data_IF_196747826849
#
_entry.id   IF_196747826849
#
_cell.length_a   1.000
_cell.length_b   1.000
_cell.length_c   1.000
_cell.angle_alpha   90.00
_cell.angle_beta   90.00
_cell.angle_gamma   90.00
#
_symmetry.space_group_name_H-M   'P 1'
#
loop_
_entity.id
_entity.type
_entity.pdbx_description
1 polymer ?
#
# COMPACT_ATOMS: atom_id res chain seq x y z
N UNK A 1 75.81 -4.07 6.26
CA UNK A 1 74.99 -5.23 5.73
C UNK A 1 73.64 -4.65 6.32
N UNK A 2 73.94 -4.42 7.45
CA UNK A 2 71.88 -4.21 8.44
C UNK A 2 70.86 -3.45 7.81
N UNK A 3 71.72 -1.96 7.47
CA UNK A 3 70.91 -0.91 6.79
C UNK A 3 70.41 -1.86 5.71
N UNK A 4 70.95 -2.69 4.81
CA UNK A 4 70.41 -3.09 3.59
C UNK A 4 69.21 -4.28 3.68
N UNK A 5 69.60 -4.62 4.85
CA UNK A 5 68.34 -5.43 5.18
C UNK A 5 67.62 -5.09 5.63
N UNK A 6 67.54 -4.21 6.59
CA UNK A 6 66.24 -3.33 6.98
C UNK A 6 65.14 -3.01 5.85
N UNK A 7 65.69 -1.75 5.33
CA UNK A 7 65.12 -1.52 3.66
C UNK A 7 64.62 -2.41 3.07
N UNK A 8 65.15 -3.82 2.96
CA UNK A 8 64.27 -4.83 2.64
C UNK A 8 62.94 -5.16 3.03
N UNK A 9 63.44 -5.41 4.41
CA UNK A 9 62.30 -5.75 5.34
C UNK A 9 60.86 -4.67 5.12
N UNK A 10 61.34 -3.59 4.97
CA UNK A 10 60.86 -2.39 5.35
C UNK A 10 59.41 -2.38 3.95
N UNK A 11 60.50 -2.20 2.82
CA UNK A 11 59.59 -2.57 1.42
C UNK A 11 58.38 -3.82 1.20
N UNK A 12 58.70 -4.67 2.19
CA UNK A 12 58.18 -6.15 1.99
C UNK A 12 56.65 -6.17 2.71
N UNK A 13 57.26 -5.45 4.54
CA UNK A 13 55.94 -4.72 4.75
C UNK A 13 55.12 -3.74 4.32
N UNK A 14 55.68 -2.74 4.10
CA UNK A 14 55.24 -1.76 2.74
C UNK A 14 54.17 -2.53 1.29
N UNK A 15 54.65 -3.29 0.79
CA UNK A 15 53.83 -4.37 -0.31
C UNK A 15 52.84 -5.17 0.61
N UNK A 16 53.17 -5.33 1.53
CA UNK A 16 51.59 -6.67 2.45
C UNK A 16 51.18 -5.17 3.05
N UNK A 17 51.33 -4.43 3.27
CA UNK A 17 50.03 -3.15 3.84
C UNK A 17 49.31 -2.74 2.34
N UNK A 18 50.54 -2.25 1.37
CA UNK A 18 49.62 -2.15 0.27
C UNK A 18 48.48 -2.88 -0.10
N UNK A 19 49.11 -3.89 0.19
CA UNK A 19 48.14 -5.45 -0.68
C UNK A 19 47.03 -5.62 0.14
N UNK A 20 47.48 -5.82 1.53
CA UNK A 20 46.10 -5.85 2.44
C UNK A 20 45.02 -4.22 2.42
N UNK A 21 45.56 -3.24 2.22
CA UNK A 21 44.90 -2.47 1.74
C UNK A 21 43.50 -2.52 0.60
N UNK A 22 44.93 -2.72 -0.80
CA UNK A 22 44.01 -3.02 -1.47
C UNK A 22 42.52 -3.80 -1.68
N UNK A 23 43.45 -5.09 -0.88
CA UNK A 23 42.60 -6.32 -0.47
C UNK A 23 41.01 -6.04 -0.22
N UNK A 24 41.16 -4.99 0.93
CA UNK A 24 40.02 -4.63 2.14
C UNK A 24 39.10 -3.45 0.86
N UNK A 25 39.70 -3.11 -0.11
CA UNK A 25 39.10 -1.45 -0.79
C UNK A 25 38.36 -2.36 -1.77
N UNK A 26 38.57 -3.78 -2.39
CA UNK A 26 37.97 -4.55 -3.25
C UNK A 26 37.16 -5.41 -2.13
N UNK A 27 36.26 -5.58 -0.97
CA UNK A 27 35.67 -6.53 -0.61
C UNK A 27 34.53 -5.77 -0.67
N UNK A 28 33.05 -5.69 -1.27
CA UNK A 28 32.14 -5.67 -1.67
C UNK A 28 31.33 -4.99 -0.53
N UNK A 29 30.82 -3.78 -0.57
CA UNK A 29 30.24 -3.76 0.79
C UNK A 29 28.92 -4.34 0.47
N UNK A 30 28.21 -5.29 1.63
CA UNK A 30 27.37 -6.18 1.52
C UNK A 30 26.24 -4.96 1.95
N UNK A 31 25.13 -4.47 1.43
CA UNK A 31 23.63 -4.11 1.51
C UNK A 31 22.73 -5.41 1.77
N UNK A 32 22.57 -4.59 3.30
CA UNK A 32 21.12 -6.42 3.84
C UNK A 32 19.94 -5.54 3.59
N UNK A 33 18.51 -6.06 2.56
CA UNK A 33 17.56 -6.18 2.63
C UNK A 33 16.40 -6.67 3.57
N UNK A 34 15.45 -6.80 3.90
CA UNK A 34 14.29 -7.65 4.97
C UNK A 34 13.23 -7.40 3.60
N UNK A 35 12.90 -8.27 3.17
CA UNK A 35 11.29 -8.06 2.67
C UNK A 35 10.59 -9.30 3.04
N UNK A 36 9.37 -9.91 2.60
CA UNK A 36 8.58 -10.90 2.31
C UNK A 36 8.34 -11.66 1.28
N UNK A 37 7.96 -12.53 0.98
CA UNK A 37 7.62 -13.05 0.32
C UNK A 37 5.87 -12.56 -0.50
N UNK A 38 5.68 -12.75 -1.21
CA UNK A 38 3.95 -12.81 -1.85
C UNK A 38 3.79 -11.46 -2.31
N UNK A 39 2.38 -11.08 -1.75
CA UNK A 39 1.85 -9.86 -2.05
C UNK A 39 1.27 -9.25 -0.61
N UNK A 40 1.50 -7.82 -0.02
CA UNK A 40 1.54 -7.23 0.70
C UNK A 40 -0.57 -7.30 0.81
N UNK A 41 -1.10 -7.53 -0.53
CA UNK A 41 -2.36 -7.36 -0.28
C UNK A 41 -3.06 -8.72 -0.11
N UNK A 42 -4.37 -8.52 -0.06
CA UNK A 42 -5.34 -10.14 0.30
C UNK A 42 -5.42 -10.84 -1.27
N UNK A 43 -4.50 -10.71 -2.05
CA UNK A 43 -4.49 -11.41 -3.66
C UNK A 43 -3.34 -11.91 -4.17
N UNK A 44 -3.38 -12.62 -5.05
CA UNK A 44 -2.10 -12.99 -5.49
C UNK A 44 -1.41 -12.04 -5.82
N UNK A 45 0.04 -11.86 -5.75
CA UNK A 45 0.91 -10.90 -6.32
C UNK A 45 2.55 -11.84 -7.04
N UNK A 46 2.52 -13.72 -7.56
CA UNK A 46 2.95 -14.49 -8.25
C UNK A 46 4.43 -13.67 -8.67
N UNK A 47 4.69 -12.44 -9.00
CA UNK A 47 6.09 -11.60 -9.54
C UNK A 47 6.26 -10.59 -8.89
N UNK A 48 5.55 -10.32 -7.72
CA UNK A 48 6.40 -8.96 -7.13
C UNK A 48 7.82 -8.89 -6.45
N UNK A 49 8.26 -10.38 -6.20
CA UNK A 49 9.82 -10.45 -6.32
C UNK A 49 10.62 -10.11 -7.06
N UNK A 50 10.20 -10.17 -8.64
CA UNK A 50 10.52 -9.55 -9.45
C UNK A 50 11.59 -8.10 -9.54
N UNK A 51 10.44 -7.39 -8.99
CA UNK A 51 10.62 -5.88 -8.73
C UNK A 51 11.72 -5.54 -7.84
N UNK A 52 11.96 -6.22 -6.43
CA UNK A 52 12.80 -6.29 -6.34
C UNK A 52 14.05 -6.78 -6.11
N UNK A 53 14.28 -7.53 -7.57
CA UNK A 53 15.41 -8.06 -7.69
C UNK A 53 15.63 -7.71 -9.19
N UNK A 54 14.86 -6.67 -10.39
CA UNK A 54 15.29 -5.85 -11.04
C UNK A 54 16.06 -4.63 -10.46
N UNK A 55 15.46 -3.90 -9.47
CA UNK A 55 15.68 -3.04 -8.50
C UNK A 55 17.31 -3.40 -7.81
N UNK A 56 17.88 -4.23 -7.22
CA UNK A 56 19.22 -4.93 -7.32
C UNK A 56 19.72 -4.85 -8.30
N UNK A 57 19.35 -5.53 -9.23
CA UNK A 57 20.36 -5.44 -10.75
C UNK A 57 21.02 -3.90 -11.08
N UNK A 58 20.05 -2.97 -10.96
CA UNK A 58 19.79 -1.83 -11.09
C UNK A 58 20.78 -0.78 -10.36
N UNK A 59 20.85 -1.31 -9.46
CA UNK A 59 21.38 -0.80 -7.97
C UNK A 59 23.26 -1.76 -8.09
N UNK A 60 23.72 -2.30 -8.29
CA UNK A 60 24.64 -3.09 -8.54
C UNK A 60 25.73 -2.80 -9.75
N UNK A 61 24.74 -2.71 -10.67
CA UNK A 61 25.31 -1.61 -11.60
C UNK A 61 25.83 -0.55 -11.90
N UNK A 62 24.90 0.41 -10.96
CA UNK A 62 25.64 1.53 -10.72
C UNK A 62 26.42 1.75 -9.66
N UNK A 63 26.39 0.63 -8.14
CA UNK A 63 27.27 0.45 -7.33
C UNK A 63 28.03 -1.03 -7.98
N UNK A 64 29.07 -0.57 -8.30
CA UNK A 64 29.99 -2.06 -8.39
C UNK A 64 30.60 -2.76 -7.67
N UNK A 65 31.12 -1.81 -6.59
CA UNK A 65 31.12 -2.46 -5.00
C UNK A 65 30.32 -2.41 -3.66
N UNK A 66 29.02 -2.86 -4.18
CA UNK A 66 28.04 -3.21 -3.83
C UNK A 66 27.67 -4.12 -3.97
N UNK A 67 26.82 -5.11 -2.91
CA UNK A 67 26.35 -6.37 -3.26
C UNK A 67 24.95 -6.50 -2.26
N UNK A 68 24.08 -6.13 -2.73
CA UNK A 68 22.77 -6.29 -2.40
C UNK A 68 22.23 -8.05 -2.02
N UNK A 69 21.56 -7.93 -0.70
CA UNK A 69 21.22 -9.55 -0.41
C UNK A 69 20.19 -9.23 1.03
N UNK A 70 19.41 -10.28 0.53
CA UNK A 70 18.06 -10.83 0.92
C UNK A 70 17.22 -12.08 1.24
N UNK A 71 16.96 -12.56 2.57
CA UNK A 71 16.61 -13.85 2.80
C UNK A 71 15.15 -14.08 2.36
N UNK A 72 14.79 -14.98 1.42
CA UNK A 72 13.63 -15.45 0.31
C UNK A 72 13.10 -15.87 1.16
N UNK A 73 11.54 -16.67 1.27
CA UNK A 73 10.89 -17.24 1.72
C UNK A 73 10.04 -16.79 2.76
N UNK A 74 9.96 -15.86 3.27
CA UNK A 74 9.35 -15.29 4.67
C UNK A 74 7.92 -14.95 4.24
N UNK A 75 7.08 -15.86 4.75
CA UNK A 75 5.71 -15.27 4.53
C UNK A 75 5.55 -13.71 5.68
N UNK A 76 3.96 -13.11 4.62
CA UNK A 76 3.90 -12.26 5.38
C UNK A 76 3.10 -11.76 6.76
N UNK A 77 2.56 -12.90 7.28
CA UNK A 77 1.92 -13.37 8.49
C UNK A 77 3.15 -13.48 9.56
N UNK A 78 4.66 -14.26 9.06
CA UNK A 78 5.56 -14.49 9.50
C UNK A 78 6.12 -13.10 9.96
N UNK A 79 6.27 -12.23 9.16
CA UNK A 79 7.23 -11.03 9.00
C UNK A 79 7.71 -10.31 10.04
N UNK A 80 6.56 -9.63 10.68
CA UNK A 80 6.60 -8.68 11.76
C UNK A 80 8.05 -9.50 12.72
N UNK A 81 7.13 -10.54 13.15
CA UNK A 81 7.78 -11.36 14.49
C UNK A 81 9.34 -11.60 13.76
N UNK A 82 9.47 -12.02 12.31
CA UNK A 82 10.93 -12.57 12.00
C UNK A 82 11.68 -11.07 12.20
N UNK A 83 11.29 -10.25 11.90
CA UNK A 83 12.09 -8.24 11.94
C UNK A 83 12.09 -8.32 13.16
N UNK A 84 11.40 -8.47 14.14
CA UNK A 84 11.83 -8.26 15.56
C UNK A 84 12.66 -9.40 16.25
N UNK A 85 12.90 -10.76 15.57
CA UNK A 85 13.63 -11.47 16.24
C UNK A 85 15.41 -10.97 15.39
N UNK A 86 15.17 -10.33 14.05
CA UNK A 86 16.66 -9.79 13.61
C UNK A 86 16.99 -8.59 14.30
N UNK A 87 15.50 -7.97 15.18
CA UNK A 87 16.53 -6.76 15.89
C UNK A 87 17.26 -6.50 17.01
N UNK A 88 16.49 -7.75 17.70
CA UNK A 88 16.79 -8.46 19.31
C UNK A 88 18.21 -8.99 19.04
N UNK A 89 18.56 -9.93 17.67
CA UNK A 89 20.23 -10.75 17.48
C UNK A 89 20.85 -9.57 17.17
N UNK A 90 20.42 -8.33 16.81
CA UNK A 90 21.62 -7.32 16.09
C UNK A 90 22.16 -7.12 15.11
N UNK A 91 20.78 -8.24 13.75
CA UNK A 91 21.06 -8.27 12.60
C UNK A 91 20.27 -7.75 11.84
N UNK A 92 19.50 -7.09 12.18
CA UNK A 92 18.11 -6.04 11.40
C UNK A 92 19.00 -5.44 10.19
N UNK A 93 18.30 -6.12 8.86
CA UNK A 93 18.74 -5.53 7.73
C UNK A 93 18.59 -4.30 7.32
N UNK A 94 19.58 -3.53 7.01
CA UNK A 94 20.26 -2.43 6.47
C UNK A 94 18.68 -1.19 6.07
N UNK A 95 18.26 -2.33 5.14
CA UNK A 95 16.91 -1.48 4.65
C UNK A 95 15.76 -2.63 5.00
N UNK A 96 14.77 -1.99 4.98
CA UNK A 96 13.65 -3.32 5.18
C UNK A 96 12.19 -2.82 4.83
N UNK A 97 11.27 -3.77 4.62
CA UNK A 97 9.99 -2.98 4.66
C UNK A 97 9.14 -3.22 6.00
N UNK A 98 8.49 -2.27 6.35
CA UNK A 98 7.44 -1.99 7.30
C UNK A 98 6.06 -2.11 7.05
N UNK A 99 5.62 -2.61 7.93
CA UNK A 99 3.63 -2.96 8.06
C UNK A 99 3.47 -1.94 8.60
N UNK A 100 2.46 -1.26 7.96
CA UNK A 100 1.70 -0.14 8.53
C UNK A 100 1.52 -0.22 10.07
N UNK A 101 0.90 -1.40 10.23
CA UNK A 101 0.67 -1.71 11.63
C UNK A 101 1.80 -2.01 12.74
N UNK A 102 3.37 -1.79 11.93
CA UNK A 102 4.29 -1.98 12.50
C UNK A 102 5.19 -0.76 12.81
N UNK A 103 4.75 0.51 12.25
CA UNK A 103 5.37 1.55 11.98
C UNK A 103 5.82 2.08 13.20
N UNK A 104 4.73 2.38 13.91
CA UNK A 104 4.51 3.28 15.57
C UNK A 104 5.64 2.40 16.44
N UNK A 105 5.32 1.25 16.44
CA UNK A 105 6.18 0.30 17.47
C UNK A 105 7.74 0.46 16.88
N UNK A 106 7.87 0.25 15.37
CA UNK A 106 9.35 0.32 15.02
C UNK A 106 10.48 1.57 15.62
N UNK A 107 9.36 3.15 15.06
CA UNK A 107 9.86 4.25 15.59
C UNK A 107 10.19 4.36 17.03
N UNK A 108 8.66 3.81 18.12
CA UNK A 108 8.82 4.06 19.15
C UNK A 108 10.14 3.57 20.08
N UNK A 109 10.31 2.08 19.55
CA UNK A 109 11.71 1.55 20.50
C UNK A 109 12.98 1.84 19.55
N UNK A 110 13.03 2.48 18.34
CA UNK A 110 13.97 3.28 17.79
C UNK A 110 15.01 2.02 16.82
N UNK A 111 13.94 1.14 16.15
CA UNK A 111 14.35 0.10 15.25
C UNK A 111 14.52 0.84 13.54
N UNK A 112 13.97 2.11 13.55
CA UNK A 112 14.14 2.91 12.40
C UNK A 112 14.88 4.34 11.99
N UNK A 113 15.38 4.62 11.21
CA UNK A 113 16.09 5.81 11.30
C UNK A 113 15.39 6.76 10.88
N UNK A 114 15.51 8.46 11.21
CA UNK A 114 14.03 9.43 10.80
C UNK A 114 15.12 9.53 9.50
N UNK A 115 14.60 9.80 8.49
CA UNK A 115 15.14 9.92 7.21
C UNK A 115 14.90 11.56 6.67
N UNK A 116 14.23 12.33 7.60
CA UNK A 116 14.33 13.98 7.61
C UNK A 116 15.44 14.31 7.08
N UNK A 117 16.77 14.16 7.75
CA UNK A 117 17.71 14.89 7.08
C UNK A 117 18.64 14.12 6.04
N UNK A 118 17.99 13.04 5.49
CA UNK A 118 18.38 12.56 4.14
C UNK A 118 17.71 13.12 2.79
N UNK A 119 16.28 13.25 3.61
CA UNK A 119 15.60 14.19 2.43
C UNK A 119 15.89 15.49 2.10
N UNK A 120 16.39 15.90 3.29
CA UNK A 120 16.30 17.42 3.28
C UNK A 120 17.79 17.71 2.50
N UNK A 121 19.16 17.27 2.84
CA UNK A 121 20.25 17.22 1.95
C UNK A 121 20.45 16.77 0.78
N UNK A 122 19.76 16.12 0.34
CA UNK A 122 19.27 15.35 -1.21
C UNK A 122 18.70 16.28 -2.00
N UNK A 123 19.35 17.01 -2.88
CA UNK A 123 18.73 17.84 -3.89
C UNK A 123 18.03 17.19 -4.86
N UNK A 124 18.46 15.75 -5.08
CA UNK A 124 17.84 14.52 -6.31
C UNK A 124 15.92 14.50 -5.53
N UNK A 125 16.22 14.70 -3.98
CA UNK A 125 14.83 14.09 -3.63
C UNK A 125 14.02 15.16 -3.48
N UNK A 126 12.24 15.07 -4.36
CA UNK A 126 11.42 16.15 -3.81
C UNK A 126 10.28 15.33 -3.40
N UNK A 127 10.02 15.46 -2.47
CA UNK A 127 9.11 15.16 -1.72
C UNK A 127 7.46 15.60 -2.49
N UNK A 128 7.30 16.62 -2.80
CA UNK A 128 5.71 17.07 -3.68
C UNK A 128 5.91 15.88 -4.80
N UNK A 129 6.29 14.76 -5.36
CA UNK A 129 6.41 13.74 -6.26
C UNK A 129 5.52 12.49 -5.42
N UNK A 130 5.65 12.82 -4.25
CA UNK A 130 4.52 11.88 -3.99
C UNK A 130 3.30 11.98 -3.65
N UNK A 131 1.87 11.58 -3.40
CA UNK A 131 0.66 12.23 -2.87
C UNK A 131 0.80 12.49 -1.56
N UNK A 132 0.64 13.17 -1.03
CA UNK A 132 0.56 13.87 0.32
C UNK A 132 0.19 12.43 1.68
N UNK A 133 -0.85 11.97 1.27
CA UNK A 133 -1.58 10.97 1.97
C UNK A 133 -0.59 9.74 2.06
N UNK A 134 -0.09 9.03 0.77
CA UNK A 134 1.12 8.26 1.15
C UNK A 134 2.61 8.47 1.69
N UNK A 135 2.64 9.61 1.32
CA UNK A 135 4.11 10.11 1.89
C UNK A 135 3.98 10.20 3.39
N UNK A 136 2.37 11.27 3.73
CA UNK A 136 2.43 10.87 5.09
C UNK A 136 1.80 9.64 6.41
N UNK A 137 1.99 8.66 5.47
CA UNK A 137 1.71 6.82 5.99
C UNK A 137 3.36 6.30 6.92
N UNK A 138 4.30 7.01 6.15
CA UNK A 138 5.48 7.07 6.81
C UNK A 138 5.78 7.84 7.96
N UNK A 139 5.02 9.07 8.09
CA UNK A 139 5.67 9.70 9.37
C UNK A 139 4.79 9.28 10.87
N UNK A 140 5.20 9.55 11.32
CA UNK A 140 4.80 9.25 12.87
C UNK A 140 5.80 10.67 14.22
N UNK A 141 4.70 11.87 14.94
CA UNK A 141 5.38 12.54 15.31
C UNK A 141 6.13 13.10 14.62
N UNK A 142 5.51 14.14 13.54
CA UNK A 142 6.30 14.58 12.83
C UNK A 142 7.73 14.31 12.24
N UNK A 143 8.22 13.05 12.31
CA UNK A 143 9.01 12.57 11.65
C UNK A 143 9.01 11.34 10.38
N UNK A 144 9.82 11.41 9.41
CA UNK A 144 9.62 10.49 8.44
C UNK A 144 10.34 9.38 8.80
N UNK A 145 9.80 8.26 9.19
CA UNK A 145 10.84 6.77 9.31
C UNK A 145 10.70 6.26 7.97
N UNK A 146 9.91 6.10 7.23
CA UNK A 146 9.56 5.21 6.17
C UNK A 146 9.02 5.89 4.97
N UNK A 147 9.31 5.68 3.59
CA UNK A 147 8.78 5.73 2.69
C UNK A 147 8.12 5.17 2.21
N UNK A 148 6.87 5.46 1.38
CA UNK A 148 6.11 4.57 0.52
C UNK A 148 6.52 4.22 -0.27
N UNK A 149 6.22 2.14 -0.63
CA UNK A 149 6.87 1.50 -2.02
C UNK A 149 5.62 1.55 -2.64
N UNK A 150 4.59 0.96 -2.04
CA UNK A 150 3.33 1.04 -3.18
C UNK A 150 2.16 0.74 -2.44
N UNK A 151 1.03 1.23 -2.69
CA UNK A 151 -0.35 1.69 -1.85
C UNK A 151 -1.69 1.18 -2.67
N UNK A 152 -2.81 0.78 -1.94
CA UNK A 152 -3.92 0.58 -2.28
C UNK A 152 -5.20 0.94 -1.79
N UNK A 153 -5.92 1.87 -2.34
CA UNK A 153 -6.97 2.51 -1.65
C UNK A 153 -8.35 1.72 -2.02
N UNK A 154 -9.13 1.24 -0.73
CA UNK A 154 -10.14 0.94 -1.19
C UNK A 154 -11.33 1.96 -2.19
N UNK A 155 -11.76 1.25 -2.89
CA UNK A 155 -12.29 1.93 -3.62
C UNK A 155 -13.98 0.96 -2.99
N UNK A 156 -15.16 1.80 -4.04
CA UNK A 156 -16.53 1.30 -4.21
C UNK A 156 -17.01 0.76 -5.46
N UNK A 157 -17.12 -0.87 -5.44
CA UNK A 157 -17.08 -1.20 -6.29
C UNK A 157 -18.73 -1.82 -6.95
N UNK A 158 -18.97 -1.43 -8.30
CA UNK A 158 -20.65 -1.17 -8.19
C UNK A 158 -21.27 -2.00 -9.38
N UNK A 159 -22.17 -2.89 -9.35
CA UNK A 159 -22.62 -3.83 -10.65
C UNK A 159 -23.05 -3.42 -11.00
N UNK A 160 -22.88 -2.87 -12.27
CA UNK A 160 -23.59 -1.95 -13.41
C UNK A 160 -24.52 -2.50 -14.39
N UNK A 161 -24.40 -3.73 -14.14
CA UNK A 161 -25.61 -4.43 -15.03
C UNK A 161 -26.82 -4.39 -14.14
N UNK A 162 -26.94 -4.99 -12.35
CA UNK A 162 -27.75 -5.15 -11.77
C UNK A 162 -28.14 -3.64 -11.88
N UNK A 163 -27.64 -2.63 -11.68
CA UNK A 163 -28.19 -0.76 -11.88
C UNK A 163 -28.81 -0.84 -12.74
N UNK A 164 -28.14 -1.17 -14.43
CA UNK A 164 -29.51 -0.89 -15.52
C UNK A 164 -30.45 -1.73 -15.62
N UNK A 165 -30.34 -3.27 -14.92
CA UNK A 165 -31.60 -4.07 -14.76
C UNK A 165 -32.92 -3.17 -13.82
N UNK A 166 -32.28 -2.16 -12.99
CA UNK A 166 -33.61 -2.13 -12.20
C UNK A 166 -33.54 -0.54 -12.75
N UNK A 167 -33.12 0.25 -14.04
CA UNK A 167 -33.05 1.21 -14.36
C UNK A 167 -32.81 2.60 -13.57
N UNK A 168 -31.43 1.94 -12.82
CA UNK A 168 -31.05 2.81 -12.24
C UNK A 168 -29.39 3.16 -12.54
N UNK A 169 -29.05 4.49 -13.01
CA UNK A 169 -28.07 5.19 -13.17
C UNK A 169 -26.65 5.12 -12.17
N UNK A 170 -25.37 4.81 -13.23
CA UNK A 170 -24.58 4.85 -11.89
C UNK A 170 -24.58 6.15 -11.06
N UNK A 171 -24.30 6.16 -9.47
CA UNK A 171 -23.75 7.66 -8.83
C UNK A 171 -22.70 8.14 -9.93
N UNK A 172 -23.01 9.58 -9.68
CA UNK A 172 -21.73 10.43 -10.02
C UNK A 172 -20.85 10.42 -8.71
N UNK A 173 -19.59 10.69 -8.90
CA UNK A 173 -18.37 10.74 -8.16
C UNK A 173 -18.62 11.40 -6.70
N UNK A 174 -19.67 12.33 -6.68
CA UNK A 174 -19.66 13.39 -5.91
C UNK A 174 -21.48 13.18 -4.85
N UNK A 175 -21.38 11.53 -4.94
CA UNK A 175 -22.88 10.93 -4.09
C UNK A 175 -22.24 10.92 -2.94
N UNK A 176 -24.05 11.17 -2.38
CA UNK A 176 -23.75 11.00 -0.66
C UNK A 176 -24.20 9.81 0.04
N UNK A 177 -24.21 9.56 1.42
CA UNK A 177 -24.83 8.29 1.95
C UNK A 177 -26.14 8.62 1.36
N UNK A 178 -27.00 9.67 1.77
CA UNK A 178 -28.69 9.53 0.97
C UNK A 178 -28.86 8.89 -0.52
N UNK A 179 -28.05 9.37 -1.26
CA UNK A 179 -27.87 8.76 -2.78
C UNK A 179 -27.79 6.99 -1.98
N UNK A 180 -26.60 6.63 -1.49
CA UNK A 180 -26.36 5.53 -1.46
C UNK A 180 -27.30 4.27 -0.82
N UNK A 181 -27.95 5.62 0.42
CA UNK A 181 -29.15 4.50 1.00
C UNK A 181 -30.28 4.33 0.26
N UNK A 182 -30.57 5.65 -0.43
CA UNK A 182 -31.54 5.49 -1.49
C UNK A 182 -31.72 4.54 -2.79
N UNK A 183 -30.36 4.32 -3.35
CA UNK A 183 -30.30 3.42 -4.23
C UNK A 183 -30.50 1.82 -3.37
N UNK A 184 -29.27 1.35 -1.99
CA UNK A 184 -29.78 0.33 -1.64
C UNK A 184 -30.95 -0.17 -1.28
N UNK A 185 -32.38 0.49 -0.63
CA UNK A 185 -33.47 0.55 -0.84
C UNK A 185 -34.53 0.09 -1.42
N UNK A 186 -33.93 0.38 -2.69
CA UNK A 186 -34.52 0.44 -4.02
C UNK A 186 -33.95 -1.44 -4.71
N UNK A 187 -32.86 -1.41 -4.30
CA UNK A 187 -32.29 -2.98 -5.01
C UNK A 187 -32.57 -3.70 -3.97
N UNK A 188 -32.99 -3.64 -2.72
CA UNK A 188 -32.66 -4.96 -1.50
C UNK A 188 -34.17 -5.78 -1.54
N UNK A 189 -34.12 -6.37 -2.67
CA UNK A 189 -35.90 -7.03 -2.43
C UNK A 189 -35.96 -8.58 -3.22
N UNK A 190 -37.05 -9.00 -2.78
CA UNK A 190 -37.22 -9.86 -2.97
C UNK A 190 -38.18 -10.20 -4.69
N UNK A 191 -36.80 -11.02 -5.50
CA UNK A 191 -37.28 -10.92 -6.91
C UNK A 191 -38.00 -12.43 -7.54
N UNK A 192 -37.83 -13.05 -6.57
CA UNK A 192 -38.90 -14.70 -7.35
C UNK A 192 -40.23 -14.27 -6.39
N UNK A 193 -40.48 -13.96 -5.16
CA UNK A 193 -41.52 -13.36 -4.46
C UNK A 193 -41.93 -14.73 -3.42
N UNK A 194 -41.02 -14.97 -3.59
CA UNK A 194 -41.03 -16.68 -1.85
C UNK A 194 -41.12 -16.06 -0.59
N UNK A 195 -40.65 -14.30 -0.25
CA UNK A 195 -40.75 -14.07 1.00
C UNK A 195 -39.27 -13.64 1.58
N UNK A 196 -38.45 -14.26 0.57
CA UNK A 196 -36.79 -14.24 1.01
C UNK A 196 -36.38 -12.80 0.52
N UNK A 197 -34.90 -11.98 1.08
CA UNK A 197 -34.71 -11.17 0.17
C UNK A 197 -33.42 -12.14 -0.42
N UNK A 198 -33.25 -11.89 -2.13
CA UNK A 198 -32.36 -12.93 -2.50
C UNK A 198 -31.66 -11.74 -3.83
N UNK A 199 -31.62 -10.13 -4.01
CA UNK A 199 -31.16 -8.96 -4.52
C UNK A 199 -30.82 -7.99 -3.36
N UNK A 200 -29.87 -7.85 -3.28
CA UNK A 200 -28.94 -6.92 -2.18
C UNK A 200 -28.24 -5.28 -2.46
N UNK A 201 -28.82 -4.15 -1.80
CA UNK A 201 -28.07 -2.77 -2.10
C UNK A 201 -26.41 -3.08 -2.04
N UNK A 202 -26.01 -3.39 -0.68
CA UNK A 202 -24.80 -3.72 -0.41
C UNK A 202 -23.56 -4.82 0.11
N UNK A 203 -23.09 -4.99 0.21
CA UNK A 203 -21.89 -6.18 1.11
C UNK A 203 -20.96 -5.67 1.73
N UNK A 204 -20.99 -5.61 2.18
CA UNK A 204 -19.39 -5.05 2.77
C UNK A 204 -19.15 -3.73 3.36
N UNK A 205 -20.01 -3.05 3.46
CA UNK A 205 -19.65 -1.26 3.87
C UNK A 205 -19.76 -1.13 5.26
N UNK A 206 -18.52 -0.67 5.90
CA UNK A 206 -18.12 -0.91 6.98
C UNK A 206 -18.69 0.40 7.91
N UNK A 207 -18.34 0.21 9.38
CA UNK A 207 -18.92 2.00 9.98
C UNK A 207 -17.57 2.47 9.77
N UNK A 208 -16.56 1.72 9.80
CA UNK A 208 -14.97 2.67 9.09
C UNK A 208 -14.63 3.34 8.02
N UNK A 209 -15.77 2.53 7.22
CA UNK A 209 -15.76 3.46 5.90
C UNK A 209 -16.42 4.52 5.56
N UNK A 210 -17.86 4.86 6.36
CA UNK A 210 -18.70 5.55 6.99
C UNK A 210 -17.89 7.01 7.47
N UNK A 211 -17.30 6.37 8.43
CA UNK A 211 -16.66 7.52 9.22
C UNK A 211 -15.09 7.95 8.36
N UNK A 212 -14.97 7.42 8.25
CA UNK A 212 -13.77 8.02 7.21
C UNK A 212 -14.55 8.99 5.76
N UNK A 213 -15.32 8.26 5.42
CA UNK A 213 -16.03 9.39 4.24
C UNK A 213 -16.97 10.33 5.03
N UNK A 214 -17.37 9.99 5.84
CA UNK A 214 -17.40 11.78 6.88
C UNK A 214 -16.50 12.16 7.63
N UNK A 215 -15.36 12.42 6.91
CA UNK A 215 -14.20 13.24 7.16
C UNK A 215 -13.60 12.79 8.52
N UNK A 216 -14.03 12.17 9.32
CA UNK A 216 -13.52 11.49 11.05
C UNK A 216 -12.32 10.71 10.58
N UNK A 217 -11.96 10.68 12.33
CA UNK A 217 -10.67 9.90 12.32
C UNK A 217 -10.96 9.04 13.89
N UNK A 218 -10.79 8.11 13.95
CA UNK A 218 -10.70 7.54 15.33
C UNK A 218 -10.00 8.19 16.35
N UNK A 219 -9.10 8.55 16.32
CA UNK A 219 -7.77 9.11 17.17
C UNK A 219 -7.39 10.48 16.35
N UNK A 220 -7.43 11.35 17.35
CA UNK A 220 -6.48 12.76 16.91
C UNK A 220 -5.05 12.66 17.92
N UNK A 221 -4.69 12.38 16.55
CA UNK A 221 -3.14 12.68 16.09
C UNK A 221 -2.62 13.92 17.02
N UNK A 222 -2.96 15.10 16.86
CA UNK A 222 -2.53 16.44 17.88
C UNK A 222 -2.62 16.13 19.63
N UNK A 223 -4.07 15.64 19.96
CA UNK A 223 -4.31 15.69 20.87
C UNK A 223 -4.06 13.94 21.83
N UNK A 224 -3.53 13.28 21.06
CA UNK A 224 -3.15 12.02 21.40
C UNK A 224 -4.76 11.76 21.69
N UNK A 225 -5.68 11.86 21.64
CA UNK A 225 -7.20 11.04 22.05
C UNK A 225 -7.92 10.31 21.15
N UNK A 226 -9.02 9.50 21.69
CA UNK A 226 -9.39 8.91 21.10
C UNK A 226 -10.72 9.90 20.81
N UNK A 227 -11.79 9.51 19.78
CA UNK A 227 -12.70 10.41 18.65
C UNK A 227 -13.63 9.52 19.05
N UNK A 228 -13.72 8.39 19.92
CA UNK A 228 -15.02 7.05 19.71
C UNK A 228 -16.58 7.90 20.00
N UNK A 229 -16.06 8.92 21.09
CA UNK A 229 -17.34 9.06 22.07
C UNK A 229 -18.06 10.54 21.20
N UNK A 230 -17.45 10.50 20.17
CA UNK A 230 -17.65 12.17 19.04
C UNK A 230 -19.27 12.11 18.32
N UNK A 231 -20.23 12.78 18.18
CA UNK A 231 -21.35 12.40 17.31
C UNK A 231 -20.87 11.78 16.20
N UNK A 232 -20.18 11.95 15.26
CA UNK A 232 -19.83 11.93 14.25
C UNK A 232 -19.45 10.41 13.83
N UNK A 233 -19.00 9.98 15.10
CA UNK A 233 -18.74 8.35 14.76
C UNK A 233 -19.79 7.58 15.25
N UNK A 234 -20.86 8.13 16.24
CA UNK A 234 -22.18 7.71 16.36
C UNK A 234 -22.94 8.12 15.26
N UNK A 235 -23.12 8.96 14.52
CA UNK A 235 -23.46 8.97 12.87
C UNK A 235 -23.26 8.05 12.02
N UNK A 236 -21.91 7.80 12.20
CA UNK A 236 -21.49 6.54 11.09
C UNK A 236 -21.90 5.42 11.09
N UNK A 237 -21.74 4.83 12.34
CA UNK A 237 -22.36 3.44 13.24
C UNK A 237 -24.10 3.25 12.93
N UNK A 238 -24.62 4.71 13.34
CA UNK A 238 -25.97 4.66 12.62
C UNK A 238 -26.69 4.15 11.45
N UNK A 239 -25.65 5.34 10.82
CA UNK A 239 -25.96 5.43 8.89
C UNK A 239 -25.54 3.38 8.32
N UNK A 240 -24.75 3.05 8.92
CA UNK A 240 -24.33 1.55 8.85
C UNK A 240 -25.60 0.71 9.16
N UNK A 241 -25.75 1.16 10.47
CA UNK A 241 -27.14 0.25 11.15
C UNK A 241 -28.39 0.50 10.07
N UNK A 242 -28.36 1.42 10.10
CA UNK A 242 -29.93 1.47 8.60
C UNK A 242 -29.41 0.95 7.68
N UNK A 243 -28.51 0.97 6.78
CA UNK A 243 -28.02 0.07 5.35
C UNK A 243 -28.06 -1.38 6.06
N UNK A 244 -28.01 -2.20 7.39
CA UNK A 244 -27.85 -3.52 7.57
C UNK A 244 -29.84 -3.53 7.89
N UNK A 245 -30.64 -3.00 8.19
CA UNK A 245 -31.90 -3.30 8.75
C UNK A 245 -32.29 -3.73 7.28
N UNK A 246 -32.08 -2.63 5.87
CA UNK A 246 -32.87 -3.67 4.55
C UNK A 246 -32.54 -4.84 4.63
N UNK A 247 -31.48 -5.28 4.92
CA UNK A 247 -31.36 -6.90 4.72
C UNK A 247 -32.11 -7.52 5.57
N UNK A 248 -33.33 -7.02 6.27
CA UNK A 248 -34.28 -8.16 7.13
C UNK A 248 -33.70 -9.05 7.99
N UNK A 249 -32.48 -9.07 8.90
CA UNK A 249 -31.31 -9.65 9.09
C UNK A 249 -30.75 -11.05 8.46
N UNK A 250 -30.55 -11.00 6.78
CA UNK A 250 -30.40 -11.72 6.24
C UNK A 250 -28.70 -11.47 5.96
N UNK A 251 -27.79 -12.83 6.11
CA UNK A 251 -26.53 -12.70 6.06
C UNK A 251 -26.00 -12.42 4.25
N UNK A 252 -25.81 -11.21 4.10
CA UNK A 252 -25.14 -10.81 2.53
C UNK A 252 -23.63 -11.53 2.32
N UNK A 253 -23.04 -12.42 1.49
CA UNK A 253 -21.69 -13.00 1.24
C UNK A 253 -21.06 -12.08 -0.10
N UNK A 254 -19.64 -12.54 -0.01
CA UNK A 254 -19.26 -11.79 -1.16
C UNK A 254 -19.48 -12.97 -2.47
N UNK A 255 -19.66 -14.03 -2.18
CA UNK A 255 -20.50 -14.66 -2.48
C UNK A 255 -21.60 -14.61 -3.63
N UNK A 256 -22.58 -13.64 -2.59
CA UNK A 256 -23.48 -13.17 -3.49
C UNK A 256 -23.15 -11.70 -5.14
N UNK A 257 -22.26 -11.27 -4.37
CA UNK A 257 -21.47 -10.25 -5.16
C UNK A 257 -21.25 -10.87 -6.67
N UNK A 258 -20.19 -12.40 -6.09
CA UNK A 258 -19.83 -12.79 -7.19
C UNK A 258 -21.19 -13.17 -8.34
N UNK A 259 -21.91 -13.35 -8.04
CA UNK A 259 -22.87 -14.27 -8.85
C UNK A 259 -24.04 -12.64 -9.16
N UNK A 260 -23.32 -11.57 -9.21
CA UNK A 260 -24.15 -10.35 -9.21
C UNK A 260 -25.63 -10.02 -8.62
N UNK A 261 -25.92 -10.64 -7.45
CA UNK A 261 -26.97 -10.47 -7.03
C UNK A 261 -26.81 -9.22 -5.40
N UNK A 262 -25.33 -8.70 -5.87
CA UNK A 262 -25.10 -7.18 -4.57
C UNK A 262 -24.94 -6.07 -5.60
N UNK A 263 -25.34 -4.75 -5.42
CA UNK A 263 -24.99 -3.39 -6.46
C UNK A 263 -23.66 -2.96 -6.08
N UNK A 264 -23.53 -2.97 -4.86
CA UNK A 264 -21.98 -2.32 -3.97
C UNK A 264 -21.31 -2.92 -3.50
N UNK A 265 -19.92 -3.00 -3.53
CA UNK A 265 -19.45 -3.91 -1.67
C UNK A 265 -17.46 -3.32 -2.68
N UNK A 266 -17.58 -2.75 -0.81
CA UNK A 266 -15.60 -2.10 -0.86
C UNK A 266 -14.74 -2.70 -1.12
N UNK A 267 -14.12 -2.47 -2.26
CA UNK A 267 -13.28 -3.63 -2.00
C UNK A 267 -11.92 -2.66 -2.54
N UNK A 268 -10.34 -3.20 -1.88
CA UNK A 268 -9.01 -2.60 -2.57
C UNK A 268 -8.71 -2.43 -3.46
N UNK A 269 -8.40 -1.60 -4.08
CA UNK A 269 -7.63 -1.26 -5.85
C UNK A 269 -7.21 -2.74 -5.96
N UNK A 270 -5.92 -2.94 -5.53
CA UNK A 270 -5.64 -4.32 -5.23
C UNK A 270 -6.58 -5.34 -5.58
N UNK A 271 -7.54 -5.64 -5.30
CA UNK A 271 -8.52 -6.80 -5.56
C UNK A 271 -9.41 -5.96 -6.71
N UNK A 272 -9.91 -4.96 -7.25
CA UNK A 272 -10.08 -4.22 -8.50
C UNK A 272 -9.32 -4.82 -9.63
N UNK A 273 -7.49 -5.11 -9.08
CA UNK A 273 -7.17 -5.61 -10.51
C UNK A 273 -6.97 -6.93 -10.83
N UNK A 274 -7.60 -7.90 -9.95
CA UNK A 274 -7.78 -9.24 -9.68
C UNK A 274 -8.69 -9.11 -10.21
N UNK A 275 -9.78 -8.54 -10.58
CA UNK A 275 -11.60 -8.35 -10.21
C UNK A 275 -12.02 -8.95 -11.92
N UNK A 276 -10.79 -8.45 -13.19
CA UNK A 276 -10.24 -8.44 -14.15
C UNK A 276 -10.67 -9.77 -15.06
N UNK A 277 -11.57 -10.08 -15.84
CA UNK A 277 -11.38 -11.07 -16.82
C UNK A 277 -10.24 -11.85 -16.96
N UNK A 278 -9.67 -12.14 -16.21
CA UNK A 278 -8.15 -12.84 -16.19
C UNK A 278 -8.43 -14.30 -17.11
N UNK A 279 -8.05 -15.20 -17.65
CA UNK A 279 -8.11 -16.44 -17.90
C UNK A 279 -7.76 -16.96 -16.78
N UNK A 280 -6.96 -16.67 -15.78
CA UNK A 280 -6.32 -17.35 -14.55
C UNK A 280 -6.74 -16.72 -13.23
N UNK A 281 -7.52 -15.89 -12.66
CA UNK A 281 -7.67 -15.18 -11.86
C UNK A 281 -8.69 -16.16 -11.30
N UNK A 282 -8.38 -16.50 -9.70
CA UNK A 282 -9.92 -17.42 -9.07
C UNK A 282 -11.12 -16.70 -8.80
N UNK A 283 -11.38 -15.41 -9.21
CA UNK A 283 -12.58 -14.33 -9.26
C UNK A 283 -13.36 -14.48 -10.77
N UNK A 284 -13.01 -15.65 -11.73
CA UNK A 284 -13.25 -15.82 -12.98
C UNK A 284 -14.85 -15.91 -13.26
N UNK A 285 -15.86 -15.23 -11.86
CA UNK A 285 -17.27 -15.79 -12.89
C UNK A 285 -18.52 -14.79 -12.47
N UNK A 286 -17.76 -13.20 -12.52
CA UNK A 286 -18.48 -12.23 -12.23
C UNK A 286 -19.03 -12.38 -13.47
N UNK A 287 -20.76 -12.24 -13.83
CA UNK A 287 -21.37 -12.78 -15.52
C UNK A 287 -21.78 -11.21 -15.24
N UNK A 288 -21.32 -10.22 -14.82
CA UNK A 288 -21.96 -8.72 -15.04
C UNK A 288 -20.97 -7.74 -15.09
N UNK A 289 -21.35 -6.70 -15.64
CA UNK A 289 -20.34 -5.27 -15.92
C UNK A 289 -20.39 -4.79 -14.53
N UNK A 290 -19.10 -3.97 -14.23
CA UNK A 290 -18.55 -3.58 -13.05
C UNK A 290 -17.62 -2.09 -13.16
N UNK A 291 -17.57 -1.10 -12.54
CA UNK A 291 -17.16 -0.34 -12.50
C UNK A 291 -16.41 0.47 -10.77
N UNK A 292 -15.92 1.01 -10.75
CA UNK A 292 -15.49 1.65 -9.20
C UNK A 292 -15.85 3.01 -9.05
N UNK A 293 -16.30 3.85 -8.25
CA UNK A 293 -16.83 5.10 -7.87
C UNK A 293 -15.51 5.11 -6.55
N UNK A 294 -15.93 6.78 -6.15
CA UNK A 294 -15.24 6.93 -4.52
C UNK A 294 -16.30 6.56 -3.50
N UNK A 295 -15.86 6.51 -2.51
CA UNK A 295 -16.72 6.35 -1.66
C UNK A 295 -17.99 7.42 -1.02
N UNK A 296 -19.37 6.74 -0.82
CA UNK A 296 -20.41 7.96 -0.77
C UNK A 296 -20.15 8.68 0.17
N UNK A 297 -20.05 10.43 0.53
CA UNK A 297 -19.53 11.37 1.60
C UNK A 297 -20.88 11.16 2.50
N UNK A 298 -20.46 11.14 3.64
CA UNK A 298 -21.34 11.54 4.59
C UNK A 298 -21.55 12.99 4.89
N UNK A 299 -22.31 13.56 5.67
CA UNK A 299 -23.05 14.86 5.72
C UNK A 299 -21.93 16.01 5.82
N UNK A 300 -21.03 15.72 6.55
CA UNK A 300 -19.62 16.70 7.35
C UNK A 300 -18.92 15.95 6.77
N UNK A 301 -18.08 15.11 5.49
CA UNK A 301 -16.98 14.87 4.92
C UNK A 301 -17.09 14.76 3.61
N UNK A 302 -16.52 14.05 2.57
CA UNK A 302 -16.33 13.94 1.33
C UNK A 302 -16.30 12.60 0.71
N UNK A 303 -16.21 12.73 -0.64
CA UNK A 303 -15.53 11.35 -1.49
C UNK A 303 -14.46 10.66 -1.34
N UNK A 304 -14.14 10.54 0.13
CA UNK A 304 -12.67 9.69 0.40
C UNK A 304 -12.88 8.24 0.82
N UNK A 305 -11.22 7.39 0.21
CA UNK A 305 -11.34 6.55 0.72
C UNK A 305 -9.94 6.55 1.72
N UNK A 306 -10.24 5.20 2.61
CA UNK A 306 -9.01 5.33 2.97
C UNK A 306 -8.23 4.03 2.14
N UNK A 307 -6.44 4.18 2.73
CA UNK A 307 -5.57 3.71 1.84
C UNK A 307 -4.56 3.16 2.94
N UNK A 308 -4.40 1.99 2.37
CA UNK A 308 -3.18 1.13 2.89
C UNK A 308 -1.90 1.50 2.16
N UNK A 309 -0.80 1.67 3.15
CA UNK A 309 -0.11 1.43 2.12
C UNK A 309 1.55 0.53 2.99
N UNK A 310 2.34 0.35 2.30
CA UNK A 310 3.57 -0.83 2.34
C UNK A 310 4.51 0.08 2.28
N UNK A 311 5.69 0.10 3.13
CA UNK A 311 6.56 1.18 3.70
C UNK A 311 7.79 0.51 3.46
N UNK A 312 8.89 1.15 3.46
CA UNK A 312 10.65 0.93 3.38
C UNK A 312 11.03 1.86 4.37
N UNK A 313 12.06 1.47 5.31
CA UNK A 313 12.85 2.43 6.52
C UNK A 313 14.08 1.49 6.27
N UNK A 314 15.08 2.77 6.90
CA UNK A 314 16.09 2.52 7.25
C UNK A 314 16.63 1.76 8.62
N UNK A 315 17.45 1.15 8.79
CA UNK A 315 17.37 0.19 9.76
C UNK A 315 18.56 1.56 10.81
N UNK A 316 18.15 1.91 12.38
CA UNK A 316 18.52 2.40 13.43
C UNK A 316 20.25 2.42 13.08
N UNK A 317 20.71 0.58 13.06
CA UNK A 317 21.93 -0.03 13.65
C UNK A 317 22.38 0.48 12.25
N UNK A 318 21.88 0.15 11.53
CA UNK A 318 22.95 0.25 9.71
C UNK A 318 24.27 1.35 10.05
N UNK A 319 25.05 0.51 9.66
CA UNK A 319 26.69 1.46 9.48
C UNK A 319 26.48 1.84 7.90
N UNK A 320 25.59 1.41 7.46
CA UNK A 320 25.89 1.69 5.66
C UNK A 320 24.85 3.19 5.09
N UNK A 321 24.17 3.82 6.42
CA UNK A 321 23.09 4.43 5.96
C UNK A 321 23.12 5.43 4.50
N UNK A 322 24.45 5.94 4.63
CA UNK A 322 24.12 6.64 3.06
C UNK A 322 23.71 5.70 2.00
N UNK A 323 24.18 4.43 2.09
CA UNK A 323 24.10 3.11 1.17
C UNK A 323 22.62 2.85 0.89
N UNK A 324 22.23 2.82 2.37
CA UNK A 324 20.69 2.43 2.32
C UNK A 324 19.70 3.08 1.89
N UNK A 325 20.26 4.64 1.57
CA UNK A 325 18.85 5.83 1.43
C UNK A 325 19.08 5.73 0.29
N UNK A 326 20.29 5.56 -0.72
CA UNK A 326 20.63 5.37 -2.06
C UNK A 326 19.52 4.21 -2.26
N UNK A 327 19.75 3.06 -1.78
CA UNK A 327 19.03 1.98 -2.31
C UNK A 327 17.39 1.66 -2.43
N UNK A 328 17.19 3.20 -0.90
CA UNK A 328 15.55 3.11 -0.29
C UNK A 328 14.89 4.35 -1.67
N UNK A 329 15.77 5.09 -1.92
CA UNK A 329 15.20 5.98 -2.88
C UNK A 329 15.23 5.45 -4.36
N UNK A 330 15.87 4.19 -4.47
CA UNK A 330 15.77 3.32 -5.84
C UNK A 330 14.67 2.13 -5.48
N UNK A 331 13.93 2.09 -4.23
CA UNK A 331 12.61 1.23 -4.40
C UNK A 331 11.42 2.52 -4.13
N UNK A 332 11.61 3.68 -3.85
CA UNK A 332 10.35 3.97 -3.06
C UNK A 332 10.11 5.57 -3.74
N UNK A 333 10.90 6.00 -5.02
CA UNK A 333 11.36 7.48 -5.66
C UNK A 333 12.01 7.03 -7.20
N UNK A 334 11.88 6.02 -7.42
CA UNK A 334 12.67 5.82 -9.14
C UNK A 334 11.61 5.64 -9.81
N UNK A 335 11.28 6.13 -10.31
CA UNK A 335 10.09 5.98 -11.65
C UNK A 335 9.92 4.70 -12.44
N UNK A 336 11.12 4.04 -12.85
CA UNK A 336 11.15 2.95 -13.34
C UNK A 336 10.76 1.88 -12.33
N UNK A 337 10.79 1.58 -10.98
CA UNK A 337 10.60 0.90 -10.02
C UNK A 337 9.37 0.84 -9.55
N UNK A 338 8.54 1.80 -9.80
CA UNK A 338 7.08 2.43 -9.30
C UNK A 338 6.71 2.04 -10.57
N UNK A 339 7.10 2.78 -11.89
CA UNK A 339 6.17 1.91 -13.22
C UNK A 339 5.81 0.00 -12.95
N UNK A 340 7.10 0.10 -12.54
CA UNK A 340 6.97 -2.16 -12.56
C UNK A 340 5.80 -2.55 -11.63
N UNK A 341 5.43 -1.57 -10.10
CA UNK A 341 4.37 -2.10 -9.53
C UNK A 341 3.02 -2.47 -10.21
N UNK A 342 2.83 -1.09 -11.04
CA UNK A 342 1.75 -2.02 -11.86
C UNK A 342 1.90 -3.16 -13.07
N UNK A 343 2.97 -3.65 -12.72
CA UNK A 343 3.68 -4.57 -13.94
C UNK A 343 3.33 -6.05 -13.19
N UNK A 344 3.81 -5.83 -12.00
CA UNK A 344 4.53 -7.34 -11.39
C UNK A 344 3.70 -7.00 -9.65
N UNK A 345 3.12 -6.07 -9.08
CA UNK A 345 2.12 -6.28 -8.14
C UNK A 345 0.64 -5.89 -8.60
N UNK A 346 0.00 -5.93 -7.46
CA UNK A 346 -1.70 -5.68 -7.18
C UNK A 346 -1.40 -4.07 -6.75
N UNK A 347 -0.62 -3.62 -6.43
CA UNK A 347 -0.63 -1.96 -5.57
C UNK A 347 -0.70 -1.22 -6.31
N UNK A 348 -0.08 0.00 -6.38
CA UNK A 348 -0.42 1.15 -7.23
C UNK A 348 0.78 2.26 -6.68
N UNK A 349 1.64 3.07 -7.68
CA UNK A 349 2.94 3.60 -7.32
C UNK A 349 2.35 4.76 -6.47
N UNK A 350 3.12 5.49 -5.73
CA UNK A 350 2.96 6.44 -4.91
C UNK A 350 3.27 7.54 -5.26
N UNK A 351 3.82 7.50 -6.57
CA UNK A 351 4.15 8.73 -7.08
C UNK A 351 3.24 9.04 -7.90
N UNK A 352 3.00 10.85 -8.07
CA UNK A 352 1.80 11.14 -9.04
C UNK A 352 2.13 11.12 -10.62
N UNK A 353 3.20 11.24 -10.79
CA UNK A 353 3.77 11.42 -12.36
C UNK A 353 4.05 9.80 -12.62
N UNK A 354 3.71 9.10 -12.08
CA UNK A 354 4.18 8.06 -12.64
C UNK A 354 2.05 7.41 -13.00
N UNK A 355 1.56 7.33 -11.92
CA UNK A 355 0.37 7.16 -11.93
C UNK A 355 -0.63 7.75 -13.05
N UNK A 356 -0.23 8.75 -13.57
CA UNK A 356 -0.65 9.67 -15.03
C UNK A 356 0.58 9.39 -16.22
N UNK A 357 1.12 8.37 -16.20
CA UNK A 357 2.32 8.39 -17.02
C UNK A 357 1.50 7.45 -17.96
N UNK A 358 2.20 7.88 -19.55
CA UNK A 358 1.50 6.73 -20.39
C UNK A 358 2.18 4.98 -20.59
N UNK A 359 2.87 4.83 -19.96
CA UNK A 359 2.79 3.64 -19.91
C UNK A 359 2.22 2.82 -18.85
N UNK A 360 2.04 3.17 -17.61
CA UNK A 360 0.98 3.18 -16.67
C UNK A 360 -0.87 2.33 -16.85
N UNK A 361 -1.24 3.75 -17.67
CA UNK A 361 -2.39 3.64 -18.07
C UNK A 361 -2.47 2.56 -19.32
N UNK A 362 -1.34 2.33 -20.41
CA UNK A 362 -0.45 1.15 -21.13
C UNK A 362 -1.11 0.15 -20.26
N UNK A 363 -0.48 -0.30 -19.33
CA UNK A 363 -0.97 -1.64 -18.37
C UNK A 363 -1.64 -1.61 -18.02
N UNK A 364 -2.59 -0.18 -17.12
CA UNK A 364 -3.57 -0.70 -17.18
C UNK A 364 -4.80 -1.07 -18.11
N UNK A 365 -4.69 -0.80 -19.16
CA UNK A 365 -5.68 -1.25 -20.60
C UNK A 365 -5.18 -2.36 -20.89
N UNK A 366 -3.99 -2.86 -21.28
CA UNK A 366 -3.66 -3.92 -21.58
C UNK A 366 -4.22 -5.38 -20.51
N UNK A 367 -4.38 -5.00 -19.30
CA UNK A 367 -5.23 -5.52 -18.17
C UNK A 367 -6.41 -5.59 -18.60
N UNK A 368 -7.14 -5.12 -19.28
CA UNK A 368 -8.60 -4.57 -19.60
C UNK A 368 -9.12 -5.50 -19.91
N UNK A 369 -10.62 -6.22 -20.24
CA UNK A 369 -11.24 -6.74 -21.06
C UNK A 369 -11.02 -5.51 -22.59
N UNK A 370 -11.36 -6.37 -23.70
CA UNK A 370 -11.20 -5.39 -24.88
C UNK A 370 -12.41 -4.44 -25.10
N UNK A 371 -13.61 -4.42 -24.33
CA UNK A 371 -14.79 -3.30 -24.07
C UNK A 371 -14.69 -2.64 -23.12
N UNK A 372 -14.20 -2.86 -22.44
CA UNK A 372 -13.80 -2.05 -20.85
C UNK A 372 -13.60 -0.85 -20.37
N UNK A 373 -14.06 0.69 -20.91
CA UNK A 373 -13.53 1.79 -20.27
C UNK A 373 -13.21 2.31 -19.13
N UNK A 374 -12.14 1.98 -18.11
CA UNK A 374 -12.56 2.51 -16.76
C UNK A 374 -12.15 3.83 -17.10
N UNK A 375 -13.17 4.21 -16.27
CA UNK A 375 -12.79 5.87 -15.82
C UNK A 375 -12.26 5.73 -14.56
N UNK A 376 -10.68 6.25 -15.11
CA UNK A 376 -9.87 6.33 -13.80
C UNK A 376 -9.50 7.91 -13.59
N UNK A 377 -10.33 8.96 -14.17
CA UNK A 377 -10.19 10.58 -13.93
C UNK A 377 -10.25 10.79 -12.79
N UNK A 378 -10.95 10.08 -11.55
CA UNK A 378 -11.26 10.74 -10.05
C UNK A 378 -9.85 9.67 -9.74
N UNK A 379 -9.22 9.42 -9.98
CA UNK A 379 -7.84 8.64 -9.60
C UNK A 379 -7.04 9.16 -9.09
N UNK A 380 -6.54 10.04 -9.17
CA UNK A 380 -4.95 10.80 -8.79
C UNK A 380 -6.05 11.57 -7.71
N UNK A 381 -7.19 12.34 -7.92
CA UNK A 381 -7.99 13.52 -6.74
C UNK A 381 -8.22 12.43 -5.70
N UNK A 382 -8.90 11.19 -5.57
CA UNK A 382 -8.90 10.34 -4.47
C UNK A 382 -8.00 10.06 -3.49
N UNK A 383 -6.36 9.73 -4.92
CA UNK A 383 -4.94 9.07 -4.38
C UNK A 383 -4.90 10.68 -3.10
N UNK A 384 -4.90 11.72 -3.77
CA UNK A 384 -4.64 12.90 -3.10
C UNK A 384 -5.46 13.09 -1.66
N UNK A 385 -6.68 12.27 -2.04
CA UNK A 385 -7.67 13.40 -0.41
C UNK A 385 -7.54 11.45 0.44
N UNK A 386 -7.28 10.50 -0.22
CA UNK A 386 -7.32 9.59 0.30
C UNK A 386 -7.19 9.63 2.44
N UNK A 387 -8.05 8.68 2.97
CA UNK A 387 -7.17 8.99 4.60
C UNK A 387 -6.28 7.88 4.75
N UNK A 388 -5.37 7.93 5.43
CA UNK A 388 -4.43 6.76 6.24
C UNK A 388 -4.80 6.33 7.31
N UNK A 389 -5.74 5.42 7.32
CA UNK A 389 -5.31 4.92 8.81
C UNK A 389 -4.05 4.72 9.79
N UNK A 390 -3.48 5.21 10.56
CA UNK A 390 -2.38 5.01 11.50
C UNK A 390 -2.36 4.64 12.74
N UNK A 391 -2.39 3.01 12.22
CA UNK A 391 -2.43 1.92 13.72
C UNK A 391 -1.04 2.59 15.07
N UNK A 392 -1.86 2.69 16.01
CA UNK A 392 -0.97 3.49 17.06
C UNK A 392 -0.90 2.34 18.36
N UNK A 393 -0.24 2.31 19.09
CA UNK A 393 0.11 1.16 19.73
C UNK A 393 -1.14 1.16 20.68
N UNK A 394 -2.29 -0.06 20.94
CA UNK A 394 -3.01 0.19 21.77
C UNK A 394 -4.78 0.21 20.91
N UNK A 395 -4.47 0.22 19.38
CA UNK A 395 -5.49 0.74 18.40
C UNK A 395 -6.27 -0.80 18.70
N UNK A 396 -5.92 -2.08 18.74
CA UNK A 396 -6.42 -3.28 18.89
C UNK A 396 -7.64 -3.54 20.07
N UNK A 397 -7.13 -2.77 21.44
CA UNK A 397 -7.41 -3.31 22.17
C UNK A 397 -8.60 -2.43 22.51
#
# INVERSE_FOLDING_TARGET
MVKKRLKKFLAIVLVFCLAGMFYYVQKPIVLTIGIFAGSNWNVPSPKSGKIIDDAIKRFEKTHPNVQVKYVSGILKDDYSDWISKEALDGKLPDVFMVLSDDLSTYAKVGMLEPLDTYMQMDADFDQRRYFSTTLNAGNIYDHQYALPYESSPTLMFVNKTLLEENDIGIPNINWTWDDFYSICEKLTVDTDGDGEIDQFGEYGYTWQNALSSNGQALYDEKTMKSTLSNNDVYSAIEFVRKLNRLNRNQNVTSEMFDKGKVAFCPMMFSEYRTYKPYPWSVKKYSNFEWDCLPMPAGPDGYNVSQMDSLLCGISKMSSKKKMAWEFLKLLCYDETTQESLFKYSQGVSVLKNVTTSKNVTKYIQEDAPMDASYNLDFFDDMMERAITVKKIDGYDQ
#
